data_IF_775359491194
#
_entry.id   IF_775359491194
#
_cell.length_a   1.000
_cell.length_b   1.000
_cell.length_c   1.000
_cell.angle_alpha   90.00
_cell.angle_beta   90.00
_cell.angle_gamma   90.00
#
_symmetry.space_group_name_H-M   'P 1'
#
loop_
_entity.id
_entity.type
_entity.pdbx_description
1 polymer ?
#
# COMPACT_ATOMS: atom_id res chain seq x y z
N UNK A 1 -9.61 -22.22 -1.03
CA UNK A 1 -9.06 -20.59 -0.24
C UNK A 1 -8.53 -20.25 -1.49
N UNK A 2 -8.29 -20.46 -2.84
CA UNK A 2 -8.39 -19.72 -4.04
C UNK A 2 -9.14 -18.66 -4.20
N UNK A 3 -10.28 -18.83 -3.49
CA UNK A 3 -11.13 -17.60 -4.01
C UNK A 3 -11.29 -16.25 -3.58
N UNK A 4 -10.52 -16.51 -2.24
CA UNK A 4 -9.99 -14.97 -1.66
C UNK A 4 -8.70 -14.61 -2.48
N UNK A 5 -7.49 -15.00 -3.26
CA UNK A 5 -6.81 -14.54 -4.09
C UNK A 5 -7.04 -14.48 -5.03
N UNK A 6 -8.03 -14.75 -5.43
CA UNK A 6 -8.14 -14.01 -7.10
C UNK A 6 -8.85 -12.61 -6.83
N UNK A 7 -9.58 -12.28 -5.81
CA UNK A 7 -10.72 -11.12 -5.93
C UNK A 7 -9.51 -10.17 -5.18
N UNK A 8 -8.58 -10.49 -4.92
CA UNK A 8 -7.22 -9.28 -4.43
C UNK A 8 -6.84 -9.06 -5.63
N UNK A 9 -6.36 -8.64 -7.12
CA UNK A 9 -6.80 -7.87 -8.03
C UNK A 9 -7.04 -6.61 -7.97
N UNK A 10 -7.18 -5.62 -7.04
CA UNK A 10 -7.77 -4.39 -6.62
C UNK A 10 -6.37 -3.46 -6.68
N UNK A 11 -6.62 -2.50 -7.37
CA UNK A 11 -5.72 -1.34 -7.70
C UNK A 11 -4.82 -0.62 -6.55
N UNK A 12 -5.61 -0.98 -5.49
CA UNK A 12 -5.16 -0.54 -4.34
C UNK A 12 -4.56 -1.60 -2.87
N UNK A 13 -3.86 -2.78 -3.38
CA UNK A 13 -3.52 -3.75 -3.09
C UNK A 13 -1.61 -3.53 -3.41
N UNK A 14 -1.11 -3.58 -1.78
CA UNK A 14 0.41 -3.19 -1.89
C UNK A 14 0.68 -4.09 -0.99
N UNK A 15 1.79 -5.15 -1.69
CA UNK A 15 2.80 -5.84 -1.00
C UNK A 15 4.00 -5.63 0.08
N UNK A 16 3.61 -5.33 1.50
CA UNK A 16 4.90 -5.12 2.04
C UNK A 16 5.74 -6.26 2.80
N UNK A 17 7.01 -6.60 1.77
CA UNK A 17 7.94 -8.26 1.99
C UNK A 17 8.87 -7.15 3.38
N UNK A 18 8.68 -7.51 4.57
CA UNK A 18 9.71 -7.80 5.62
C UNK A 18 10.90 -8.19 5.60
N UNK A 19 12.27 -7.96 5.19
CA UNK A 19 13.26 -8.34 5.36
C UNK A 19 14.08 -8.73 6.40
N UNK A 20 13.92 -7.45 7.91
CA UNK A 20 14.11 -7.41 8.83
C UNK A 20 13.88 -6.33 10.00
N UNK A 21 14.50 -6.53 11.13
CA UNK A 21 14.15 -5.04 12.07
C UNK A 21 15.32 -4.81 12.34
N UNK A 22 15.70 -3.38 12.17
CA UNK A 22 16.83 -2.49 12.63
C UNK A 22 16.35 -1.69 13.76
N UNK A 23 16.76 -1.46 14.86
CA UNK A 23 16.36 -0.82 16.23
C UNK A 23 15.25 -0.44 16.61
N UNK A 24 14.62 -1.91 16.07
CA UNK A 24 13.03 -1.55 16.63
C UNK A 24 11.98 -0.93 15.13
N UNK A 25 12.32 -0.84 14.05
CA UNK A 25 11.97 -0.35 13.25
C UNK A 25 11.70 -1.47 11.97
N UNK A 26 10.92 -1.49 11.01
CA UNK A 26 10.79 -2.39 10.20
C UNK A 26 11.13 -2.06 8.38
N UNK A 27 12.23 -2.84 8.13
CA UNK A 27 13.05 -2.68 7.07
C UNK A 27 12.84 -3.88 5.47
N UNK A 28 12.27 -3.50 4.64
CA UNK A 28 11.54 -4.30 3.88
C UNK A 28 11.64 -3.86 2.47
N UNK A 29 11.13 -4.24 1.59
CA UNK A 29 10.37 -4.41 -0.02
C UNK A 29 9.04 -3.80 -0.26
N UNK A 30 8.58 -2.95 -0.74
CA UNK A 30 7.28 -3.04 -1.53
C UNK A 30 7.27 -3.34 -3.01
N UNK A 31 6.20 -4.18 -2.99
CA UNK A 31 5.70 -4.81 -4.29
C UNK A 31 4.57 -4.27 -4.33
N UNK A 32 4.14 -4.02 -6.19
CA UNK A 32 2.70 -3.79 -6.45
C UNK A 32 2.77 -4.32 -7.75
N UNK A 33 1.26 -4.79 -7.53
CA UNK A 33 0.72 -5.58 -8.53
C UNK A 33 1.12 -5.06 -10.73
N UNK A 34 1.49 -3.62 -10.68
CA UNK A 34 1.23 -3.23 -12.05
C UNK A 34 2.91 -2.95 -12.50
N UNK A 35 4.12 -3.12 -11.43
CA UNK A 35 4.86 -3.19 -11.61
C UNK A 35 5.70 -3.96 -11.13
N UNK A 36 7.23 -4.86 -11.97
CA UNK A 36 8.15 -5.58 -11.29
C UNK A 36 9.00 -5.02 -10.32
N UNK A 37 9.18 -3.66 -9.96
CA UNK A 37 9.85 -2.81 -8.93
C UNK A 37 9.49 -2.98 -7.64
N UNK A 38 10.92 -3.69 -6.77
CA UNK A 38 10.80 -3.30 -5.75
C UNK A 38 11.15 -1.70 -5.34
N UNK A 39 10.49 -1.75 -4.08
CA UNK A 39 10.59 -0.20 -3.42
C UNK A 39 11.12 -0.58 -2.36
N UNK A 40 12.71 -0.44 -1.81
CA UNK A 40 12.68 -0.44 -0.09
C UNK A 40 12.67 0.43 0.32
N UNK A 41 11.98 -0.17 1.81
CA UNK A 41 11.62 1.15 2.56
C UNK A 41 12.77 0.57 3.97
N UNK A 42 12.62 2.01 4.88
CA UNK A 42 13.45 1.78 5.74
C UNK A 42 12.93 2.99 6.93
N UNK A 43 12.64 1.96 8.41
CA UNK A 43 11.31 2.27 8.98
C UNK A 43 10.09 2.65 8.77
N UNK A 44 9.30 2.52 9.89
CA UNK A 44 7.75 2.83 9.74
C UNK A 44 7.29 3.78 9.42
N UNK A 45 7.95 5.35 9.18
CA UNK A 45 7.74 6.52 8.26
C UNK A 45 7.74 6.39 6.83
N UNK A 46 9.00 5.87 6.76
CA UNK A 46 9.54 6.09 5.19
C UNK A 46 8.71 4.92 4.40
N UNK A 47 7.96 3.49 5.20
CA UNK A 47 6.80 2.87 4.38
C UNK A 47 5.79 3.93 4.43
N UNK A 48 5.17 4.54 5.73
CA UNK A 48 3.68 5.11 5.64
C UNK A 48 4.13 6.30 4.42
N UNK A 49 5.27 6.80 4.37
CA UNK A 49 5.79 8.11 3.27
C UNK A 49 5.70 7.31 1.41
N UNK A 50 5.69 6.42 1.24
CA UNK A 50 5.98 5.40 0.34
C UNK A 50 4.98 5.21 -0.15
N UNK A 51 4.05 4.55 0.80
CA UNK A 51 2.65 3.89 0.56
C UNK A 51 1.73 5.45 0.30
N UNK A 52 1.32 6.36 1.11
CA UNK A 52 0.93 7.77 0.58
C UNK A 52 1.39 8.13 -0.77
N UNK A 53 2.52 8.13 -1.21
CA UNK A 53 3.19 8.36 -2.81
C UNK A 53 2.07 7.87 -4.02
N UNK A 54 2.30 5.78 -3.77
CA UNK A 54 1.79 5.57 -4.08
C UNK A 54 0.41 5.39 -4.55
N UNK A 55 -0.60 5.48 -3.57
CA UNK A 55 -1.92 6.55 -3.65
C UNK A 55 -2.78 7.52 -4.27
N UNK A 56 -1.21 8.60 -4.09
CA UNK A 56 -1.34 9.84 -4.88
C UNK A 56 -0.75 9.93 -5.95
N UNK A 57 0.07 9.01 -6.65
CA UNK A 57 0.33 8.47 -7.93
C UNK A 57 -0.80 8.10 -8.81
N UNK A 58 -1.65 6.82 -7.79
CA UNK A 58 -2.70 6.25 -8.44
C UNK A 58 -3.97 7.10 -8.77
N UNK A 59 -4.04 8.02 -7.75
CA UNK A 59 -5.32 8.69 -7.65
C UNK A 59 -5.94 8.07 -6.83
N UNK A 60 -6.11 6.95 -6.27
CA UNK A 60 -6.75 6.03 -5.66
C UNK A 60 -6.22 5.43 -4.44
N UNK A 61 -7.19 5.50 -3.36
CA UNK A 61 -8.12 5.48 -3.03
C UNK A 61 -7.97 6.98 -3.14
N UNK A 62 -9.51 7.74 -3.52
CA UNK A 62 -9.64 9.37 -3.41
C UNK A 62 -9.37 9.51 -2.21
N UNK A 63 -8.32 10.30 -1.39
CA UNK A 63 -7.95 11.30 -0.46
C UNK A 63 -9.74 11.92 0.05
N UNK A 64 -10.59 11.57 0.81
CA UNK A 64 -11.63 12.45 1.28
C UNK A 64 -11.21 13.48 1.73
N UNK A 65 -9.83 14.25 2.59
CA UNK A 65 -9.38 15.01 3.12
C UNK A 65 -8.46 15.93 2.02
N UNK A 66 -8.78 16.19 0.46
CA UNK A 66 -7.92 16.85 0.33
C UNK A 66 -8.28 18.39 0.45
N UNK A 67 -7.07 19.04 0.82
CA UNK A 67 -7.07 20.78 1.84
C UNK A 67 -7.54 21.71 0.34
N UNK A 68 -8.97 21.68 0.44
CA UNK A 68 -9.28 23.04 -0.50
C UNK A 68 -8.36 24.05 -0.11
N UNK A 69 -7.79 24.97 -1.26
CA UNK A 69 -6.87 25.66 -0.67
C UNK A 69 -7.45 26.95 -1.86
N UNK A 70 -7.91 28.22 -1.30
CA UNK A 70 -8.20 29.29 -2.32
C UNK A 70 -7.45 30.11 -2.96
N UNK A 71 -5.59 29.59 -2.72
CA UNK A 71 -4.54 30.10 -3.40
C UNK A 71 -4.14 28.78 -4.29
N UNK A 72 -3.35 28.75 -5.21
CA UNK A 72 -2.39 28.03 -5.89
C UNK A 72 -1.04 27.94 -4.86
N UNK A 73 -0.77 26.93 -4.25
CA UNK A 73 0.25 26.77 -3.64
C UNK A 73 1.49 26.97 -4.42
N UNK A 74 2.24 27.46 -4.37
CA UNK A 74 3.58 27.36 -5.30
C UNK A 74 4.22 26.06 -5.20
N UNK A 75 4.38 25.96 -3.44
CA UNK A 75 5.07 24.50 -3.85
C UNK A 75 4.37 23.54 -3.54
N UNK A 76 3.17 22.73 -3.76
CA UNK A 76 2.11 22.27 -4.36
C UNK A 76 2.47 21.91 -6.38
N UNK A 77 3.77 21.00 -6.29
CA UNK A 77 3.60 20.69 -7.93
C UNK A 77 2.51 19.45 -7.85
N UNK A 78 1.27 19.91 -8.47
CA UNK A 78 0.70 19.29 -9.13
C UNK A 78 1.26 18.60 -10.10
N UNK A 79 1.26 17.31 -10.24
CA UNK A 79 1.88 16.85 -11.29
C UNK A 79 0.65 17.20 -12.82
N UNK A 80 1.30 17.64 -13.54
CA UNK A 80 1.11 17.99 -15.11
C UNK A 80 0.05 16.87 -15.16
N UNK A 81 -1.13 17.03 -15.28
CA UNK A 81 -1.99 15.89 -15.55
C UNK A 81 -2.79 15.76 -17.25
N UNK A 82 -2.40 17.05 -18.00
CA UNK A 82 -2.73 17.06 -18.96
C UNK A 82 -2.49 15.90 -20.03
N UNK A 83 -3.20 14.74 -20.11
CA UNK A 83 -3.44 13.46 -21.38
C UNK A 83 -2.98 12.87 -19.94
N UNK A 84 -2.78 12.18 -19.06
CA UNK A 84 -2.13 11.17 -18.45
C UNK A 84 -3.62 10.69 -17.61
N UNK A 85 -3.93 9.39 -18.43
CA UNK A 85 -5.37 8.50 -17.65
C UNK A 85 -4.98 8.17 -16.36
N UNK A 86 -5.94 7.76 -15.44
CA UNK A 86 -5.72 7.30 -14.05
C UNK A 86 -5.39 6.23 -14.16
N UNK A 87 -4.22 5.89 -13.22
CA UNK A 87 -3.72 4.18 -13.09
C UNK A 87 -4.91 3.08 -12.85
N UNK A 88 -6.38 3.90 -12.10
CA UNK A 88 -7.32 2.89 -12.13
C UNK A 88 -8.21 2.90 -13.37
N UNK A 89 -8.09 3.82 -14.58
CA UNK A 89 -8.29 3.58 -16.22
C UNK A 89 -7.51 2.59 -16.95
N UNK A 90 -6.29 3.08 -16.55
CA UNK A 90 -5.07 1.68 -17.37
C UNK A 90 -4.90 0.73 -16.47
N UNK A 91 -5.32 0.07 -15.42
CA UNK A 91 -5.21 -0.79 -14.56
C UNK A 91 -6.27 -2.14 -15.27
N UNK A 92 -6.85 -1.56 -16.02
CA UNK A 92 -7.84 -2.70 -16.81
C UNK A 92 -6.73 -3.09 -17.94
N UNK A 93 -5.95 -2.58 -18.64
CA UNK A 93 -5.19 -2.93 -19.70
C UNK A 93 -3.71 -3.29 -19.01
N UNK A 94 -3.38 -3.22 -17.76
CA UNK A 94 -1.87 -3.66 -17.36
C UNK A 94 -1.83 -5.03 -17.07
N UNK A 95 -0.81 -5.71 -17.45
CA UNK A 95 -0.42 -7.39 -16.95
C UNK A 95 -0.11 -7.13 -15.33
N UNK A 96 -1.12 -7.82 -14.82
CA UNK A 96 -1.20 -7.63 -13.19
C UNK A 96 0.17 -9.23 -12.80
N UNK A 97 0.81 -8.88 -11.94
CA UNK A 97 1.92 -9.39 -11.55
C UNK A 97 1.50 -10.21 -10.07
N UNK A 98 1.34 -11.42 -10.04
CA UNK A 98 1.24 -12.43 -8.78
C UNK A 98 1.78 -11.81 -7.60
N UNK A 99 1.31 -10.68 -6.77
CA UNK A 99 2.72 -10.40 -5.67
C UNK A 99 2.50 -11.26 -4.55
N UNK A 100 1.31 -11.87 -4.60
CA UNK A 100 1.03 -13.16 -3.68
C UNK A 100 1.86 -14.23 -3.40
N UNK A 101 1.93 -14.51 -4.25
CA UNK A 101 3.31 -15.46 -4.29
C UNK A 101 4.93 -14.86 -3.93
N UNK A 102 5.34 -13.86 -3.59
CA UNK A 102 6.13 -12.84 -3.28
C UNK A 102 6.41 -12.90 -1.51
N UNK A 103 7.74 -13.13 -0.74
CA UNK A 103 7.58 -13.45 0.32
C UNK A 103 8.85 -12.64 0.79
N UNK A 104 8.89 -11.82 1.68
CA UNK A 104 9.85 -11.37 2.86
C UNK A 104 10.39 -12.54 3.39
N UNK A 105 11.59 -11.74 4.20
CA UNK A 105 12.83 -12.83 5.00
C UNK A 105 11.87 -13.01 6.45
N UNK A 106 11.28 -12.53 6.70
CA UNK A 106 10.93 -12.06 8.29
C UNK A 106 9.34 -12.08 8.24
N UNK A 107 8.69 -11.38 7.07
CA UNK A 107 6.88 -11.96 7.03
C UNK A 107 6.81 -11.34 5.83
N UNK A 108 5.37 -11.60 5.04
CA UNK A 108 4.60 -10.66 4.41
C UNK A 108 3.26 -10.49 4.27
N UNK A 109 3.30 -9.28 3.92
CA UNK A 109 1.79 -8.50 4.58
C UNK A 109 0.93 -7.78 3.20
N UNK A 110 0.13 -8.65 2.67
CA UNK A 110 -0.75 -7.64 1.69
C UNK A 110 -1.96 -6.59 2.27
N UNK A 111 -2.19 -5.67 2.13
CA UNK A 111 -2.65 -4.61 2.44
C UNK A 111 -2.97 -3.70 1.10
N UNK A 112 -4.45 -4.04 1.74
CA UNK A 112 -5.75 -3.93 0.55
C UNK A 112 -6.26 -2.14 1.15
N UNK A 113 -5.92 -1.18 0.74
CA UNK A 113 -6.56 0.00 1.62
C UNK A 113 -7.45 0.42 1.12
N UNK A 114 -8.63 0.33 1.44
CA UNK A 114 -10.33 0.55 1.11
C UNK A 114 -10.46 2.30 0.65
N UNK A 115 -10.02 2.82 2.18
CA UNK A 115 -10.85 3.97 2.19
C UNK A 115 -9.46 4.73 2.95
N UNK A 116 -9.23 6.16 2.10
CA UNK A 116 -8.94 7.48 2.73
C UNK A 116 -9.40 8.35 3.39
N UNK A 117 -10.42 8.35 4.40
CA UNK A 117 -10.86 8.81 5.52
C UNK A 117 -10.50 9.41 6.52
N UNK A 118 -10.68 10.36 7.02
CA UNK A 118 -10.18 10.91 8.44
C UNK A 118 -8.85 11.38 8.54
N UNK A 119 -8.42 11.34 7.53
CA UNK A 119 -6.50 11.45 7.43
C UNK A 119 -6.21 10.17 8.42
N UNK A 120 -6.72 9.20 7.89
CA UNK A 120 -6.05 7.84 7.97
C UNK A 120 -6.54 6.63 6.88
N UNK A 121 -5.60 5.36 7.22
CA UNK A 121 -5.99 4.10 6.09
C UNK A 121 -6.86 3.23 6.64
N UNK A 122 -8.02 2.95 6.07
CA UNK A 122 -8.90 1.76 6.33
C UNK A 122 -8.90 0.48 5.08
N UNK A 123 -9.27 -0.65 5.74
CA UNK A 123 -9.02 -1.50 4.51
C UNK A 123 -8.73 -3.34 5.64
N UNK A 124 -7.83 -4.15 4.57
CA UNK A 124 -7.78 -5.02 5.17
C UNK A 124 -6.43 -5.98 4.76
N UNK A 125 -5.50 -6.37 5.64
CA UNK A 125 -4.03 -6.76 6.02
C UNK A 125 -4.51 -8.65 5.42
N UNK A 126 -3.37 -8.99 4.76
CA UNK A 126 -3.55 -10.48 4.45
C UNK A 126 -2.59 -10.83 4.61
N UNK A 127 -1.79 -12.13 5.43
CA UNK A 127 -0.76 -12.41 5.83
C UNK A 127 -0.39 -13.40 5.07
N UNK A 128 0.60 -13.58 4.35
CA UNK A 128 1.09 -13.99 3.34
C UNK A 128 1.36 -15.76 4.13
N UNK A 129 2.02 -15.94 5.38
CA UNK A 129 3.13 -16.71 5.58
C UNK A 129 1.32 -17.83 6.99
N UNK A 130 0.65 -17.03 7.50
CA UNK A 130 -0.58 -17.39 8.00
C UNK A 130 -1.16 -18.23 7.21
N UNK A 131 -1.93 -17.14 6.10
CA UNK A 131 -3.07 -17.30 4.85
C UNK A 131 -4.11 -16.19 5.56
N UNK A 132 -3.45 -15.50 7.22
CA UNK A 132 -5.40 -14.81 7.79
C UNK A 132 -5.36 -13.44 7.08
N UNK A 133 -6.54 -13.49 7.21
CA UNK A 133 -6.97 -11.65 6.67
C UNK A 133 -7.53 -11.27 8.11
N UNK A 134 -6.76 -9.95 8.29
CA UNK A 134 -7.46 -8.40 9.31
C UNK A 134 -7.74 -7.31 8.68
N UNK A 135 -8.36 -6.93 9.12
CA UNK A 135 -9.26 -5.33 8.94
C UNK A 135 -8.53 -4.42 10.02
N UNK A 136 -8.34 -3.34 9.16
CA UNK A 136 -7.69 -2.35 9.91
C UNK A 136 -8.45 -1.27 9.84
N UNK A 137 -8.93 -0.15 10.73
CA UNK A 137 -8.96 0.91 10.92
C UNK A 137 -8.95 2.10 10.91
N UNK A 138 -7.38 2.15 11.17
CA UNK A 138 -6.18 3.09 10.94
C UNK A 138 -5.02 2.70 10.64
N UNK A 139 -3.92 3.49 10.30
CA UNK A 139 -2.50 3.03 9.75
C UNK A 139 -1.89 2.65 11.22
N UNK A 140 -2.48 2.87 12.13
CA UNK A 140 -1.72 2.37 13.85
C UNK A 140 -2.50 1.19 14.18
N UNK A 141 -3.39 0.95 13.34
CA UNK A 141 -4.18 -0.79 13.55
C UNK A 141 -3.55 -1.64 12.85
N UNK A 142 -2.73 -1.47 11.46
CA UNK A 142 -2.27 -1.96 10.86
C UNK A 142 -0.94 -2.39 11.08
N UNK A 143 -0.18 -1.42 11.71
CA UNK A 143 1.17 -1.32 12.25
C UNK A 143 1.34 -2.51 13.58
N UNK A 144 -0.04 -2.29 14.49
CA UNK A 144 -0.33 -3.50 15.59
C UNK A 144 -0.41 -4.57 14.96
N UNK A 145 -0.98 -4.71 14.25
CA UNK A 145 -1.29 -6.30 13.48
C UNK A 145 -0.06 -6.47 12.64
N UNK A 146 0.62 -5.81 12.07
CA UNK A 146 2.36 -6.41 11.75
C UNK A 146 3.10 -6.57 12.80
N UNK A 147 3.19 -6.06 13.47
CA UNK A 147 4.03 -5.93 14.79
C UNK A 147 3.07 -8.03 15.59
N UNK A 148 2.36 -7.82 15.87
CA UNK A 148 2.12 -9.06 16.73
C UNK A 148 2.22 -10.19 15.54
N UNK A 149 2.07 -9.97 14.25
CA UNK A 149 1.96 -11.22 13.27
C UNK A 149 3.19 -11.67 12.94
N UNK A 150 4.42 -10.42 12.26
CA UNK A 150 5.92 -10.72 12.10
C UNK A 150 6.83 -11.36 13.22
N UNK A 151 7.31 -12.44 12.42
CA UNK A 151 8.40 -13.30 13.32
C UNK A 151 9.24 -12.49 14.32
N UNK A 152 9.54 -12.57 15.78
CA UNK A 152 10.12 -12.48 16.10
C UNK A 152 11.31 -12.56 15.99
#
# INVERSE_FOLDING_TARGET
MDKQLDSLYAIDLLGILISGREEGDFQGELVQQYSKDRIPFYGTLDLIKKMESFYDEWDYPEASSRERSFRKREKYSYPDRRGKKRLADEASHLEKFPIVEERGSKGSFFVHTKFRQRTSWQGDVYHGESGDAYSFSSVLHLFRIMERECAR
#
